data_IF_637618470336
#
_entry.id   IF_637618470336
#
_cell.length_a   1.000
_cell.length_b   1.000
_cell.length_c   1.000
_cell.angle_alpha   90.00
_cell.angle_beta   90.00
_cell.angle_gamma   90.00
#
_symmetry.space_group_name_H-M   'P 1'
#
loop_
_entity.id
_entity.type
_entity.pdbx_description
1 polymer ?
#
# COMPACT_ATOMS: atom_id res chain seq x y z
N UNK A 1 53.41 -48.34 11.21
CA UNK A 1 53.44 -47.29 10.37
C UNK A 1 52.15 -46.96 9.86
N UNK A 2 51.02 -46.17 10.68
CA UNK A 2 51.03 -44.69 10.20
C UNK A 2 49.42 -45.01 9.08
N UNK A 3 48.65 -45.02 9.42
CA UNK A 3 47.40 -43.16 9.22
C UNK A 3 46.64 -43.09 8.12
N UNK A 4 45.83 -43.35 7.57
CA UNK A 4 44.79 -42.09 7.64
C UNK A 4 43.01 -42.47 7.55
N UNK A 5 42.01 -41.87 8.16
CA UNK A 5 41.15 -41.63 8.21
C UNK A 5 40.61 -40.87 7.52
N UNK A 6 39.82 -40.89 6.33
CA UNK A 6 39.60 -39.71 5.39
C UNK A 6 37.67 -40.03 5.52
N UNK A 7 37.49 -38.57 6.08
CA UNK A 7 36.26 -38.13 6.35
C UNK A 7 35.34 -37.85 5.05
N UNK A 8 33.71 -37.96 5.20
CA UNK A 8 33.30 -37.44 4.14
C UNK A 8 33.17 -36.29 4.52
N UNK A 9 33.10 -34.67 3.62
CA UNK A 9 32.35 -33.98 3.77
C UNK A 9 30.87 -33.93 3.84
N UNK A 10 30.14 -33.89 4.98
CA UNK A 10 28.76 -33.33 4.54
C UNK A 10 28.54 -31.40 4.62
N UNK A 11 28.15 -31.22 3.23
CA UNK A 11 28.05 -29.80 3.09
C UNK A 11 26.60 -29.44 3.51
N UNK A 12 27.19 -28.34 4.79
CA UNK A 12 25.91 -27.55 4.95
C UNK A 12 25.44 -26.56 3.94
N UNK A 13 24.26 -26.70 4.06
CA UNK A 13 23.05 -25.97 2.93
C UNK A 13 22.91 -24.77 4.02
N UNK A 14 23.73 -23.39 4.14
CA UNK A 14 23.25 -21.98 4.79
C UNK A 14 22.17 -21.50 4.07
N UNK A 15 20.94 -22.06 4.85
CA UNK A 15 19.88 -21.12 4.08
C UNK A 15 19.87 -19.94 4.87
N UNK A 16 20.02 -18.44 4.02
CA UNK A 16 20.02 -17.11 4.38
C UNK A 16 18.93 -17.09 4.70
N UNK A 17 18.32 -16.95 5.81
CA UNK A 17 17.29 -16.53 5.51
C UNK A 17 16.53 -14.25 5.75
N UNK A 18 16.51 -14.20 4.80
CA UNK A 18 16.49 -12.38 4.14
C UNK A 18 14.74 -12.04 4.74
N UNK A 19 15.03 -11.06 5.57
CA UNK A 19 13.39 -10.95 5.89
C UNK A 19 13.19 -10.21 5.11
N UNK A 20 12.01 -10.89 4.57
CA UNK A 20 10.71 -10.47 4.10
C UNK A 20 10.21 -9.49 4.43
N UNK A 21 10.07 -7.77 4.26
CA UNK A 21 9.07 -7.03 4.66
C UNK A 21 7.67 -7.66 4.78
N UNK A 22 6.74 -7.87 5.86
CA UNK A 22 5.61 -8.48 5.77
C UNK A 22 4.62 -7.14 5.35
N UNK A 23 3.68 -7.78 4.66
CA UNK A 23 3.22 -6.81 4.19
C UNK A 23 2.20 -5.86 5.09
N UNK A 24 2.02 -6.40 5.87
CA UNK A 24 0.98 -5.98 7.60
C UNK A 24 2.13 -4.92 8.14
N UNK A 25 3.73 -5.11 7.97
CA UNK A 25 4.28 -3.92 8.21
C UNK A 25 4.35 -2.25 7.60
N UNK A 26 4.38 -2.47 5.89
CA UNK A 26 4.32 -1.89 5.06
C UNK A 26 2.82 -1.41 5.39
N UNK A 27 1.96 -1.84 5.66
CA UNK A 27 0.32 -0.95 5.75
C UNK A 27 0.26 -0.07 6.80
N UNK A 28 0.77 -0.47 7.79
CA UNK A 28 1.26 0.46 8.92
C UNK A 28 1.86 1.64 9.03
N UNK A 29 3.01 1.31 8.00
CA UNK A 29 3.76 2.60 7.76
C UNK A 29 2.91 3.24 6.74
N UNK A 30 2.71 3.32 5.75
CA UNK A 30 1.41 4.04 5.10
C UNK A 30 0.42 4.57 5.35
N UNK A 31 -0.08 3.61 6.68
CA UNK A 31 -1.42 4.63 7.61
C UNK A 31 -0.36 5.90 8.55
N UNK A 32 0.90 5.57 8.43
CA UNK A 32 1.46 6.60 9.63
C UNK A 32 1.78 7.75 9.16
N UNK A 33 2.15 7.59 7.80
CA UNK A 33 2.94 8.29 6.76
C UNK A 33 1.35 9.06 6.22
N UNK A 34 0.10 8.91 6.14
CA UNK A 34 -0.55 9.31 5.70
C UNK A 34 -1.13 10.24 6.78
N UNK A 35 -1.15 9.89 8.10
CA UNK A 35 -1.37 10.74 9.37
C UNK A 35 -0.26 11.90 9.20
N UNK A 36 0.87 11.79 9.22
CA UNK A 36 2.11 12.68 9.27
C UNK A 36 1.64 13.62 8.22
N UNK A 37 1.55 13.61 7.02
CA UNK A 37 1.23 14.31 5.99
C UNK A 37 -0.36 14.41 5.73
N UNK A 38 -1.09 14.74 6.59
CA UNK A 38 -1.84 15.11 6.65
C UNK A 38 -2.44 16.49 7.72
N UNK A 39 -1.83 15.72 9.03
CA UNK A 39 -0.92 17.05 9.89
C UNK A 39 -0.31 17.37 9.75
N UNK A 40 0.45 17.62 8.82
CA UNK A 40 1.50 18.87 8.00
C UNK A 40 0.26 20.08 7.16
N UNK A 41 -0.68 19.69 6.68
CA UNK A 41 -1.35 20.39 6.60
C UNK A 41 -0.95 20.52 4.81
N UNK A 42 -0.28 19.19 4.23
CA UNK A 42 0.02 19.45 2.99
C UNK A 42 -0.96 19.00 2.15
N UNK A 43 -1.70 18.03 2.64
CA UNK A 43 -3.07 17.10 1.88
C UNK A 43 -4.29 17.74 2.23
N UNK A 44 -5.16 17.60 1.84
CA UNK A 44 -6.64 17.67 2.27
C UNK A 44 -6.93 15.96 2.97
N UNK A 45 -7.60 15.99 4.12
CA UNK A 45 -8.19 15.51 4.86
C UNK A 45 -9.32 14.06 3.82
N UNK A 46 -8.72 12.54 4.19
CA UNK A 46 -9.61 11.62 3.56
C UNK A 46 -10.77 11.90 3.55
N UNK A 47 -11.39 12.28 4.33
CA UNK A 47 -13.00 12.39 4.69
C UNK A 47 -13.07 13.97 3.46
N UNK A 48 -12.32 14.94 3.81
CA UNK A 48 -12.96 15.96 2.60
C UNK A 48 -12.27 15.36 0.48
N UNK A 49 -11.92 14.28 0.56
CA UNK A 49 -11.75 14.07 -0.16
C UNK A 49 -13.10 13.06 -0.73
N UNK A 50 -13.36 12.34 0.29
CA UNK A 50 -14.63 11.42 0.16
C UNK A 50 -15.86 12.09 0.11
N UNK A 51 -16.14 12.91 0.88
CA UNK A 51 -17.43 14.29 0.86
C UNK A 51 -17.06 14.86 -0.70
N UNK A 52 -16.27 14.78 -1.37
CA UNK A 52 -16.16 15.35 -3.09
C UNK A 52 -16.25 13.93 -3.91
N UNK A 53 -16.04 13.12 -3.76
CA UNK A 53 -16.21 12.11 -4.29
C UNK A 53 -17.20 11.23 -4.70
N UNK A 54 -17.83 10.67 -3.29
CA UNK A 54 -18.71 9.79 -3.29
C UNK A 54 -20.01 9.98 -3.97
N UNK A 55 -20.51 11.25 -3.71
CA UNK A 55 -21.70 11.77 -4.70
C UNK A 55 -21.28 11.65 -6.29
N UNK A 56 -20.42 11.41 -6.63
CA UNK A 56 -20.29 11.36 -8.13
C UNK A 56 -20.11 9.78 -8.58
N UNK A 57 -19.33 9.41 -7.20
CA UNK A 57 -19.51 7.85 -7.34
C UNK A 57 -21.27 7.63 -7.18
N UNK A 58 -22.71 7.60 -7.00
CA UNK A 58 -23.71 7.15 -6.89
C UNK A 58 -23.67 6.01 -7.67
N UNK A 59 -24.46 5.36 -6.74
CA UNK A 59 -24.73 3.49 -7.22
C UNK A 59 -23.63 2.71 -7.09
N UNK A 60 -22.29 3.30 -7.18
CA UNK A 60 -21.27 2.34 -6.89
C UNK A 60 -20.66 1.89 -5.56
N UNK A 61 -20.99 0.72 -5.30
CA UNK A 61 -20.11 0.58 -3.64
C UNK A 61 -18.97 1.15 -3.30
N UNK A 62 -18.45 1.66 -1.98
CA UNK A 62 -16.80 2.03 -1.48
C UNK A 62 -16.45 1.33 -0.69
N UNK A 63 -15.53 1.05 -1.28
CA UNK A 63 -14.71 -0.07 -0.48
C UNK A 63 -13.77 0.47 0.53
N UNK A 64 -13.50 1.61 -0.14
CA UNK A 64 -12.53 2.03 0.98
C UNK A 64 -10.96 3.28 0.32
N UNK A 65 -9.99 3.80 0.99
CA UNK A 65 -8.95 4.52 0.27
C UNK A 65 -8.13 3.70 0.75
N UNK A 66 -7.02 4.23 -0.15
CA UNK A 66 -5.79 3.55 0.21
C UNK A 66 -4.76 5.24 -0.42
N UNK A 67 -3.45 5.65 0.30
CA UNK A 67 -2.72 6.83 0.10
C UNK A 67 -1.27 6.24 -0.23
N UNK A 68 -1.04 6.36 -1.58
CA UNK A 68 0.31 6.44 -2.15
C UNK A 68 0.70 8.05 -1.56
N UNK A 69 1.93 7.73 -0.49
CA UNK A 69 2.80 8.63 0.01
C UNK A 69 3.88 9.37 -0.71
N UNK A 70 4.59 8.47 -1.97
CA UNK A 70 4.95 8.75 -2.61
C UNK A 70 4.79 10.02 -3.65
N UNK A 71 3.51 9.59 -4.65
CA UNK A 71 2.89 9.98 -5.46
C UNK A 71 2.04 11.67 -5.01
N UNK A 72 1.52 11.16 -3.42
CA UNK A 72 0.43 11.95 -2.70
C UNK A 72 -0.91 11.83 -3.01
N UNK A 73 -0.82 10.94 -3.70
CA UNK A 73 -2.57 10.29 -4.56
C UNK A 73 -2.99 9.69 -3.46
N UNK A 74 -4.52 9.81 -3.42
CA UNK A 74 -5.73 8.70 -2.77
C UNK A 74 -6.10 7.76 -4.03
N UNK A 75 -6.10 6.74 -3.75
CA UNK A 75 -6.79 5.53 -4.64
C UNK A 75 -7.82 5.41 -4.09
N UNK A 76 -9.01 5.96 -4.51
CA UNK A 76 -10.24 5.16 -3.99
C UNK A 76 -11.34 4.18 -4.78
N UNK A 77 -11.31 3.03 -4.17
CA UNK A 77 -11.88 1.85 -4.37
C UNK A 77 -13.35 1.41 -4.39
N UNK A 78 -13.89 1.35 -5.81
CA UNK A 78 -15.27 1.06 -5.74
C UNK A 78 -15.68 0.17 -6.29
N UNK A 79 -17.08 -0.56 -6.15
CA UNK A 79 -17.09 -1.65 -6.85
C UNK A 79 -18.96 -1.33 -8.20
N UNK A 80 -18.74 -0.98 -9.23
CA UNK A 80 -19.60 -0.65 -10.21
C UNK A 80 -20.10 -1.87 -10.64
N UNK A 81 -21.02 -2.32 -11.14
CA UNK A 81 -21.56 -3.07 -12.11
C UNK A 81 -21.00 -4.95 -11.85
N UNK A 82 -20.64 -4.85 -10.39
CA UNK A 82 -20.34 -6.19 -10.25
C UNK A 82 -18.37 -6.15 -10.55
N UNK A 83 -18.13 -5.24 -11.25
CA UNK A 83 -16.39 -4.71 -11.19
C UNK A 83 -15.55 -3.65 -10.68
N UNK A 84 -14.94 -3.88 -10.00
CA UNK A 84 -14.13 -3.06 -8.86
C UNK A 84 -13.32 -1.78 -10.25
N UNK A 85 -13.94 -0.34 -9.41
CA UNK A 85 -13.30 0.56 -10.15
C UNK A 85 -12.25 1.17 -9.13
N UNK A 86 -11.79 2.10 -9.61
CA UNK A 86 -10.01 2.96 -9.13
C UNK A 86 -10.59 4.51 -9.58
N UNK A 87 -10.55 5.55 -8.85
CA UNK A 87 -10.53 6.89 -8.71
C UNK A 87 -9.44 7.02 -8.19
N UNK A 88 -8.31 7.74 -8.58
CA UNK A 88 -6.63 8.09 -7.88
C UNK A 88 -7.42 9.70 -8.30
N UNK A 89 -7.11 10.35 -7.36
CA UNK A 89 -7.43 11.86 -6.60
C UNK A 89 -6.20 12.14 -6.10
N UNK A 90 -5.77 13.35 -6.47
CA UNK A 90 -4.80 14.49 -5.77
C UNK A 90 -4.89 14.47 -4.49
N UNK A 91 -4.07 14.61 -3.80
CA UNK A 91 -4.36 14.70 -2.20
C UNK A 91 -4.38 16.32 -1.56
N UNK A 92 -3.30 17.16 -2.55
CA UNK A 92 -3.22 18.51 -2.54
C UNK A 92 -4.43 19.11 -2.73
N UNK A 93 -5.31 19.30 -4.32
CA UNK A 93 -6.12 19.86 -4.33
C UNK A 93 -7.39 19.14 -4.32
N UNK A 94 -7.70 17.80 -4.42
CA UNK A 94 -8.70 17.15 -4.48
C UNK A 94 -9.49 16.74 -6.05
N UNK A 95 -8.33 17.06 -6.68
CA UNK A 95 -8.51 16.49 -8.05
C UNK A 95 -8.59 15.43 -8.42
N UNK A 96 -10.30 14.41 -9.08
CA UNK A 96 -9.81 13.21 -9.73
C UNK A 96 -8.74 13.55 -10.95
N UNK A 97 -7.42 12.42 -10.77
CA UNK A 97 -6.21 12.75 -11.68
C UNK A 97 -7.05 11.15 -12.87
N UNK A 98 -7.42 10.49 -11.82
CA UNK A 98 -7.49 8.80 -13.23
C UNK A 98 -8.76 8.05 -12.50
N UNK A 99 -9.45 7.59 -13.30
CA UNK A 99 -10.80 6.95 -13.38
C UNK A 99 -10.60 5.40 -13.64
N UNK A 100 -10.50 4.39 -13.54
CA UNK A 100 -10.45 3.37 -14.59
C UNK A 100 -11.45 1.88 -14.19
#
# INVERSE_FOLDING_TARGET
MLKQITFLPLVALVIAILPVPSAEAERRNEQNDARALMMSGKIKSIRSIENNILPKMAGSQYLGPEFDSTAQVYRLKFIRDGRVVFVDVDGRTGAIINQR
#
